data_IF_188550926365
#
_entry.id   IF_188550926365
#
_cell.length_a   1.000
_cell.length_b   1.000
_cell.length_c   1.000
_cell.angle_alpha   90.00
_cell.angle_beta   90.00
_cell.angle_gamma   90.00
#
_symmetry.space_group_name_H-M   'P 1'
#
loop_
_entity.id
_entity.type
_entity.pdbx_description
1 polymer ?
#
# COMPACT_ATOMS: atom_id res chain seq x y z
N UNK A 1 15.25 24.28 -4.09
CA UNK A 1 14.36 23.22 -2.98
C UNK A 1 13.05 22.33 -4.08
N UNK A 2 12.48 23.78 -5.34
CA UNK A 2 11.55 23.27 -5.91
C UNK A 2 11.50 21.99 -6.62
N UNK A 3 12.91 22.27 -7.51
CA UNK A 3 13.41 21.71 -8.48
C UNK A 3 13.67 19.95 -7.79
N UNK A 4 13.92 19.67 -6.72
CA UNK A 4 14.47 18.36 -5.86
C UNK A 4 12.95 17.80 -5.49
N UNK A 5 12.04 18.37 -5.32
CA UNK A 5 10.89 17.94 -4.78
C UNK A 5 9.82 17.87 -5.84
N UNK A 6 10.16 18.07 -7.27
CA UNK A 6 9.22 18.05 -8.61
C UNK A 6 10.22 16.75 -9.60
N UNK A 7 11.21 16.70 -9.28
CA UNK A 7 12.00 15.69 -9.67
C UNK A 7 11.72 14.28 -9.07
N UNK A 8 11.80 14.07 -7.53
CA UNK A 8 11.09 13.05 -6.93
C UNK A 8 9.81 12.78 -6.83
N UNK A 9 9.59 13.27 -7.54
CA UNK A 9 7.36 13.26 -7.50
C UNK A 9 7.35 12.18 -9.02
N UNK A 10 7.93 12.95 -9.49
CA UNK A 10 8.34 12.49 -10.92
C UNK A 10 9.00 10.93 -11.24
N UNK A 11 10.05 11.19 -10.56
CA UNK A 11 10.89 9.43 -10.33
C UNK A 11 9.56 8.70 -10.07
N UNK A 12 8.64 8.50 -8.51
CA UNK A 12 7.78 8.28 -7.70
C UNK A 12 6.72 7.72 -8.50
N UNK A 13 6.53 8.68 -9.49
CA UNK A 13 4.98 8.93 -10.14
C UNK A 13 5.50 7.04 -11.39
N UNK A 14 6.41 7.72 -11.82
CA UNK A 14 6.95 6.96 -12.83
C UNK A 14 7.07 5.11 -11.94
N UNK A 15 8.22 4.93 -10.97
CA UNK A 15 7.94 3.80 -9.97
C UNK A 15 6.90 3.32 -9.77
N UNK A 16 5.85 4.00 -9.50
CA UNK A 16 4.31 3.55 -9.01
C UNK A 16 3.70 2.76 -10.11
N UNK A 17 3.70 3.96 -11.15
CA UNK A 17 3.24 3.09 -12.71
C UNK A 17 4.07 1.98 -13.51
N UNK A 18 5.08 1.56 -13.14
CA UNK A 18 5.29 0.45 -13.04
C UNK A 18 5.20 -0.58 -12.15
N UNK A 19 5.58 -0.31 -10.90
CA UNK A 19 5.02 -1.48 -9.81
C UNK A 19 3.33 -2.04 -10.70
N UNK A 20 2.08 -0.85 -10.96
CA UNK A 20 1.29 -1.21 -11.05
C UNK A 20 0.98 -2.20 -12.18
N UNK A 21 2.11 -2.13 -13.39
CA UNK A 21 2.38 -2.99 -14.43
C UNK A 21 3.30 -4.28 -14.00
N UNK A 22 4.02 -4.30 -13.49
CA UNK A 22 4.52 -5.08 -12.50
C UNK A 22 3.17 -6.14 -11.68
N UNK A 23 2.57 -5.34 -10.99
CA UNK A 23 1.26 -6.51 -10.37
C UNK A 23 0.51 -6.95 -11.55
N UNK A 24 0.40 -6.21 -12.48
CA UNK A 24 -0.74 -6.81 -13.55
C UNK A 24 -0.11 -8.37 -13.94
N UNK A 25 1.15 -8.05 -14.80
CA UNK A 25 1.88 -8.96 -14.85
C UNK A 25 1.82 -10.36 -14.27
N UNK A 26 2.19 -9.83 -12.88
CA UNK A 26 1.99 -11.09 -11.60
C UNK A 26 0.87 -11.93 -11.44
N UNK A 27 0.08 -10.66 -11.32
CA UNK A 27 -1.73 -11.30 -11.39
C UNK A 27 -1.92 -12.21 -12.57
N UNK A 28 -1.81 -11.52 -13.58
CA UNK A 28 -1.57 -12.72 -14.89
C UNK A 28 -1.27 -13.81 -14.78
N UNK A 29 -0.10 -14.16 -14.41
CA UNK A 29 0.84 -15.41 -14.21
C UNK A 29 0.55 -15.89 -13.12
N UNK A 30 0.54 -15.36 -12.23
CA UNK A 30 -0.09 -16.19 -10.74
C UNK A 30 -1.76 -16.84 -11.32
N UNK A 31 -2.64 -16.15 -11.57
CA UNK A 31 -3.57 -17.14 -12.35
C UNK A 31 -3.39 -18.31 -13.56
N UNK A 32 -2.52 -18.18 -14.23
CA UNK A 32 -2.62 -19.31 -15.08
C UNK A 32 -1.57 -20.41 -14.30
N UNK A 33 -1.51 -20.17 -13.23
CA UNK A 33 -0.18 -21.03 -12.69
C UNK A 33 -0.75 -22.57 -12.29
N UNK A 34 -0.13 -23.57 -12.53
CA UNK A 34 -0.95 -24.64 -12.33
C UNK A 34 -0.78 -25.57 -11.15
N UNK A 35 -2.09 -25.68 -10.30
CA UNK A 35 -2.24 -25.90 -8.73
C UNK A 35 -2.60 -24.33 -8.25
N UNK A 36 -2.67 -23.65 -9.15
CA UNK A 36 -3.42 -21.94 -8.48
C UNK A 36 -5.00 -21.88 -8.08
N UNK A 37 -5.91 -22.65 -8.69
CA UNK A 37 -6.93 -22.64 -9.34
C UNK A 37 -7.79 -22.74 -7.74
N UNK A 38 -7.27 -23.34 -6.94
CA UNK A 38 -8.19 -23.75 -5.57
C UNK A 38 -7.39 -22.38 -4.49
N UNK A 39 -6.50 -21.34 -4.76
CA UNK A 39 -6.56 -20.34 -4.02
C UNK A 39 -7.19 -19.46 -5.16
N UNK A 40 -7.61 -19.09 -6.28
CA UNK A 40 -8.24 -18.32 -6.60
C UNK A 40 -10.02 -18.54 -6.56
N UNK A 41 -10.46 -19.00 -6.15
CA UNK A 41 -11.45 -20.54 -5.56
C UNK A 41 -11.90 -19.56 -4.34
N UNK A 42 -10.94 -19.73 -3.48
CA UNK A 42 -10.64 -19.41 -2.02
C UNK A 42 -10.81 -17.53 -2.05
N UNK A 43 -9.93 -16.85 -2.30
CA UNK A 43 -9.93 -15.47 -2.75
C UNK A 43 -11.43 -14.85 -3.49
N UNK A 44 -11.54 -15.74 -4.66
CA UNK A 44 -12.81 -14.97 -4.93
C UNK A 44 -14.43 -15.44 -4.68
N UNK A 45 -14.56 -16.57 -4.20
CA UNK A 45 -15.85 -17.22 -3.55
C UNK A 45 -16.10 -16.67 -2.03
N UNK A 46 -17.06 -16.16 -2.11
CA UNK A 46 -17.36 -15.63 -0.55
C UNK A 46 -17.92 -16.66 0.41
N UNK A 47 -17.75 -16.90 1.40
CA UNK A 47 -17.94 -18.25 2.12
C UNK A 47 -19.09 -17.22 3.21
N UNK A 48 -20.06 -17.18 2.96
CA UNK A 48 -21.01 -16.56 3.89
C UNK A 48 -21.36 -16.99 5.50
N UNK A 49 -21.25 -18.48 5.30
CA UNK A 49 -21.21 -19.42 6.21
C UNK A 49 -20.57 -18.66 7.09
N UNK A 50 -19.16 -18.62 6.86
CA UNK A 50 -17.69 -18.08 7.90
C UNK A 50 -17.97 -17.02 8.29
N UNK A 51 -18.65 -16.24 7.63
CA UNK A 51 -18.84 -14.72 7.63
C UNK A 51 -19.46 -14.71 9.22
N UNK A 52 -20.68 -15.30 9.32
CA UNK A 52 -21.58 -15.80 9.90
C UNK A 52 -21.45 -16.13 11.06
N UNK A 53 -20.35 -17.57 11.29
CA UNK A 53 -19.70 -18.03 12.15
C UNK A 53 -18.85 -16.60 12.57
N UNK A 54 -18.10 -16.34 12.40
CA UNK A 54 -17.19 -15.50 12.71
C UNK A 54 -18.03 -14.37 13.51
N UNK A 55 -19.23 -13.93 13.47
CA UNK A 55 -20.22 -12.70 13.35
C UNK A 55 -20.02 -11.81 12.95
N UNK A 56 -21.42 -11.48 12.11
CA UNK A 56 -20.99 -10.25 11.04
C UNK A 56 -20.92 -8.81 11.81
N UNK A 57 -20.78 -8.50 12.49
CA UNK A 57 -20.46 -7.69 13.17
C UNK A 57 -18.85 -7.11 13.26
N UNK A 58 -18.23 -8.39 13.53
CA UNK A 58 -16.95 -8.61 13.93
C UNK A 58 -16.29 -8.14 12.48
N UNK A 59 -16.73 -9.29 11.08
CA UNK A 59 -16.67 -8.49 9.85
C UNK A 59 -16.47 -7.45 8.83
N UNK A 60 -17.97 -6.89 9.41
CA UNK A 60 -18.00 -5.72 9.13
C UNK A 60 -17.10 -4.43 9.75
N UNK A 61 -16.94 -4.75 11.30
CA UNK A 61 -16.03 -4.37 11.73
C UNK A 61 -14.17 -4.00 11.54
N UNK A 62 -13.79 -5.23 11.45
CA UNK A 62 -12.57 -5.48 10.67
C UNK A 62 -12.62 -4.94 8.99
N UNK A 63 -13.52 -5.12 8.18
CA UNK A 63 -13.47 -4.28 7.04
C UNK A 63 -13.58 -2.83 7.07
N UNK A 64 -14.49 -2.12 8.14
CA UNK A 64 -14.44 -0.61 8.88
C UNK A 64 -12.98 -0.57 8.71
N UNK A 65 -12.01 -1.19 9.66
CA UNK A 65 -10.89 -0.76 9.98
C UNK A 65 -10.02 -1.00 9.12
N UNK A 66 -9.67 -2.19 8.12
CA UNK A 66 -8.85 -2.14 7.42
C UNK A 66 -9.17 -0.86 6.19
N UNK A 67 -10.20 -0.19 5.94
CA UNK A 67 -10.58 0.49 4.54
C UNK A 67 -9.88 1.85 5.39
N UNK A 68 -10.06 2.20 6.25
CA UNK A 68 -10.29 3.16 7.50
C UNK A 68 -8.41 3.73 7.48
N UNK A 69 -7.53 2.22 8.07
CA UNK A 69 -6.13 2.43 7.61
C UNK A 69 -5.27 2.34 6.51
N UNK A 70 -6.45 1.75 5.60
CA UNK A 70 -5.72 1.71 3.94
C UNK A 70 -5.52 3.56 3.19
N UNK A 71 -6.93 3.61 3.24
CA UNK A 71 -7.22 5.53 3.02
C UNK A 71 -6.53 6.22 4.10
N UNK A 72 -6.03 5.99 4.84
CA UNK A 72 -5.04 7.15 6.18
C UNK A 72 -6.31 7.93 6.74
N UNK A 73 -7.34 7.41 6.76
CA UNK A 73 -8.12 8.73 7.32
C UNK A 73 -7.68 8.84 8.74
N UNK A 74 -7.23 7.97 9.62
CA UNK A 74 -6.65 8.18 10.75
C UNK A 74 -5.89 9.17 11.38
N UNK A 75 -4.71 9.22 10.61
CA UNK A 75 -3.80 10.25 10.09
C UNK A 75 -3.94 11.88 9.45
N UNK A 76 -5.02 11.55 8.95
CA UNK A 76 -5.30 12.99 8.23
C UNK A 76 -4.63 13.35 6.82
N UNK A 77 -4.33 11.93 6.88
CA UNK A 77 -3.27 12.37 5.16
C UNK A 77 -4.20 13.10 4.17
N UNK A 78 -5.21 11.92 3.46
CA UNK A 78 -6.10 12.58 2.53
C UNK A 78 -6.88 14.02 2.80
N UNK A 79 -6.97 14.60 4.21
CA UNK A 79 -7.41 16.13 4.51
C UNK A 79 -6.33 17.35 4.31
N UNK A 80 -4.67 16.90 4.09
CA UNK A 80 -3.52 17.35 3.62
C UNK A 80 -3.44 17.51 2.70
N UNK A 81 -3.61 16.26 1.90
CA UNK A 81 -3.67 16.58 0.30
C UNK A 81 -4.77 17.18 -0.13
N UNK A 82 -5.95 16.93 -0.10
CA UNK A 82 -7.19 17.77 -0.05
C UNK A 82 -6.75 19.03 -0.20
N UNK A 83 -6.37 19.85 0.70
CA UNK A 83 -5.90 21.07 1.29
C UNK A 83 -4.83 22.08 -0.20
N UNK A 84 -4.01 21.11 -0.41
CA UNK A 84 -3.90 21.10 -1.87
C UNK A 84 -4.21 20.92 -2.82
N UNK A 85 -5.59 20.09 -3.43
CA UNK A 85 -5.83 20.13 -4.76
C UNK A 85 -6.71 21.79 -4.95
N UNK A 86 -6.50 22.29 -6.02
CA UNK A 86 -6.74 23.49 -7.02
C UNK A 86 -8.32 23.32 -6.98
N UNK A 87 -9.02 24.78 -6.41
CA UNK A 87 -10.56 24.88 -6.72
C UNK A 87 -11.36 24.27 -7.96
N UNK A 88 -10.68 24.46 -8.87
CA UNK A 88 -10.80 23.75 -10.28
C UNK A 88 -10.94 22.13 -10.58
N UNK A 89 -10.76 21.59 -9.66
CA UNK A 89 -11.25 20.06 -8.94
C UNK A 89 -11.99 20.18 -8.13
N UNK A 90 -12.96 18.81 -8.35
CA UNK A 90 -13.66 18.43 -7.46
C UNK A 90 -13.54 17.27 -6.41
N UNK A 91 -13.26 17.23 -4.67
CA UNK A 91 -12.86 16.52 -3.99
C UNK A 91 -13.35 15.24 -4.35
N UNK A 92 -14.47 15.55 -3.86
CA UNK A 92 -15.38 14.17 -4.57
C UNK A 92 -15.17 13.13 -5.73
N UNK A 93 -15.04 13.64 -6.57
CA UNK A 93 -14.53 12.81 -7.82
C UNK A 93 -12.61 12.27 -7.65
N UNK A 94 -12.12 13.17 -6.85
CA UNK A 94 -10.35 13.04 -6.26
C UNK A 94 -10.60 11.93 -5.45
N UNK A 95 -11.50 11.90 -4.24
CA UNK A 95 -11.76 10.67 -3.18
C UNK A 95 -12.40 9.06 -3.92
N UNK A 96 -13.41 9.15 -4.84
CA UNK A 96 -13.80 8.24 -5.89
C UNK A 96 -12.60 7.69 -6.64
N UNK A 97 -11.49 8.43 -6.82
CA UNK A 97 -10.85 8.04 -7.92
C UNK A 97 -9.66 7.32 -7.11
N UNK A 98 -9.57 7.92 -5.58
CA UNK A 98 -8.56 7.40 -4.79
C UNK A 98 -8.45 5.57 -4.35
N UNK A 99 -10.37 5.95 -3.77
CA UNK A 99 -10.99 4.88 -3.42
C UNK A 99 -10.94 3.33 -4.63
N UNK A 100 -10.83 4.11 -5.59
CA UNK A 100 -11.09 2.72 -6.85
C UNK A 100 -10.00 2.55 -7.13
N UNK A 101 -8.76 3.14 -6.96
CA UNK A 101 -7.46 2.45 -7.48
C UNK A 101 -6.89 1.92 -6.08
N UNK A 102 -7.17 2.18 -4.75
CA UNK A 102 -6.85 1.63 -3.62
C UNK A 102 -7.39 -0.09 -3.93
N UNK A 103 -8.93 -0.21 -3.85
CA UNK A 103 -9.45 -1.33 -4.21
C UNK A 103 -9.15 -2.23 -5.36
N UNK A 104 -8.65 -1.64 -6.61
CA UNK A 104 -8.30 -2.70 -7.78
C UNK A 104 -6.35 -3.05 -7.25
N UNK A 105 -5.31 -2.10 -6.32
CA UNK A 105 -4.80 -2.71 -6.31
C UNK A 105 -4.57 -3.42 -5.20
N UNK A 106 -5.53 -3.56 -3.79
CA UNK A 106 -6.00 -4.81 -3.47
C UNK A 106 -5.57 -5.67 -3.70
N UNK A 107 -6.65 -5.67 -4.46
CA UNK A 107 -7.42 -6.98 -4.97
C UNK A 107 -6.72 -7.53 -6.53
N UNK A 108 -5.68 -6.78 -6.91
CA UNK A 108 -4.33 -7.10 -7.52
C UNK A 108 -3.51 -8.34 -7.13
N UNK A 109 -3.44 -7.42 -5.64
CA UNK A 109 -2.31 -8.11 -4.76
C UNK A 109 -2.75 -9.61 -4.16
N UNK A 110 -4.20 -9.70 -3.73
CA UNK A 110 -4.90 -11.15 -3.69
C UNK A 110 -4.75 -11.97 -4.83
N UNK A 111 -5.19 -11.58 -6.19
CA UNK A 111 -4.59 -12.39 -6.90
C UNK A 111 -3.20 -13.02 -7.13
N UNK A 112 -2.34 -12.12 -7.25
CA UNK A 112 -0.90 -12.78 -7.08
C UNK A 112 -0.90 -13.79 -5.81
N UNK A 113 -1.09 -13.33 -4.71
CA UNK A 113 -0.73 -13.84 -3.83
C UNK A 113 -1.67 -15.09 -3.01
N UNK A 114 -2.99 -15.24 -3.49
CA UNK A 114 -3.57 -16.66 -3.09
C UNK A 114 -3.44 -17.80 -3.79
N UNK A 115 -3.19 -17.46 -5.06
CA UNK A 115 -2.88 -18.75 -6.31
C UNK A 115 -1.96 -19.31 -6.37
N UNK A 116 -0.80 -18.22 -6.00
CA UNK A 116 0.87 -18.65 -6.05
C UNK A 116 1.03 -19.32 -4.64
N UNK A 117 0.08 -18.79 -3.50
CA UNK A 117 0.50 -19.59 -2.05
C UNK A 117 0.25 -20.80 -2.61
N UNK A 118 -1.14 -21.48 -3.12
CA UNK A 118 -1.68 -22.75 -3.05
C UNK A 118 -1.00 -23.51 -4.27
N UNK A 119 -0.65 -22.88 -5.12
CA UNK A 119 0.37 -23.80 -5.84
C UNK A 119 1.57 -24.20 -6.03
N UNK A 120 2.02 -23.10 -4.40
CA UNK A 120 3.73 -23.51 -4.18
C UNK A 120 3.39 -24.47 -2.97
N UNK A 121 2.22 -24.59 -1.95
CA UNK A 121 2.44 -24.93 -1.22
C UNK A 121 2.91 -24.01 0.17
N UNK A 122 2.70 -22.74 -0.29
CA UNK A 122 3.19 -21.58 0.93
C UNK A 122 1.67 -21.81 1.47
N UNK A 123 1.74 -21.32 3.17
CA UNK A 123 0.76 -20.66 3.76
C UNK A 123 0.54 -18.92 3.76
N UNK A 124 -0.94 -18.82 3.63
CA UNK A 124 -1.27 -17.69 3.08
C UNK A 124 -1.25 -16.89 4.46
N UNK A 125 -0.02 -16.04 5.26
CA UNK A 125 0.21 -15.69 6.28
C UNK A 125 -0.20 -13.74 6.04
N UNK A 126 -0.41 -13.20 7.15
CA UNK A 126 -1.01 -11.84 7.23
C UNK A 126 -0.18 -11.06 7.86
N UNK A 127 0.18 -9.59 7.74
CA UNK A 127 0.76 -8.30 8.07
C UNK A 127 2.04 -8.78 7.79
N UNK A 128 3.48 -7.95 8.09
CA UNK A 128 4.23 -8.16 7.52
C UNK A 128 5.36 -9.73 7.21
N UNK A 129 4.63 -10.50 7.89
CA UNK A 129 5.34 -11.67 7.17
C UNK A 129 4.69 -12.20 5.86
N UNK A 130 3.51 -11.65 5.24
CA UNK A 130 3.72 -11.87 4.25
C UNK A 130 4.34 -11.35 2.76
N UNK A 131 4.99 -9.91 3.12
CA UNK A 131 5.37 -9.39 2.55
C UNK A 131 7.48 -9.87 2.63
N UNK A 132 7.48 -10.42 3.71
CA UNK A 132 9.05 -10.49 3.96
C UNK A 132 9.26 -12.51 4.19
N UNK A 133 8.21 -13.25 4.50
CA UNK A 133 8.69 -14.31 4.25
C UNK A 133 7.83 -15.25 2.98
N UNK A 134 6.34 -14.99 2.93
CA UNK A 134 5.41 -15.38 2.52
C UNK A 134 6.18 -14.65 0.77
N UNK A 135 5.90 -13.72 0.39
CA UNK A 135 6.20 -13.25 -1.17
C UNK A 135 8.26 -14.19 -1.69
N UNK A 136 8.84 -13.57 -1.13
CA UNK A 136 10.09 -14.36 -1.19
C UNK A 136 10.27 -15.47 -1.82
N UNK A 137 9.37 -16.83 -0.71
CA UNK A 137 8.75 -18.26 -0.79
C UNK A 137 8.31 -18.37 -2.28
N UNK A 138 7.54 -17.28 -2.60
CA UNK A 138 6.46 -17.36 -4.10
C UNK A 138 7.46 -17.16 -5.04
N UNK A 139 8.53 -15.69 -4.85
CA UNK A 139 9.38 -15.64 -6.06
C UNK A 139 10.49 -17.09 -6.12
N UNK A 140 10.45 -17.64 -4.97
CA UNK A 140 11.80 -18.65 -5.39
C UNK A 140 11.71 -19.50 -5.65
N UNK A 141 10.18 -19.89 -5.86
CA UNK A 141 9.67 -21.21 -6.95
C UNK A 141 9.16 -20.71 -8.04
N UNK A 142 9.35 -19.12 -8.84
CA UNK A 142 9.09 -18.82 -9.51
C UNK A 142 10.11 -18.80 -10.62
N UNK A 143 9.92 -19.26 -12.06
CA UNK A 143 10.49 -19.04 -13.20
C UNK A 143 11.34 -17.44 -13.09
N UNK A 144 12.48 -17.25 -13.36
CA UNK A 144 12.97 -15.75 -13.38
C UNK A 144 12.89 -15.29 -12.16
N UNK A 145 12.20 -16.36 -10.73
CA UNK A 145 12.04 -15.31 -9.79
C UNK A 145 13.08 -14.14 -9.08
N UNK A 146 14.12 -14.51 -9.19
CA UNK A 146 15.09 -13.67 -8.46
C UNK A 146 15.02 -12.01 -9.39
N UNK A 147 14.73 -11.86 -10.83
CA UNK A 147 14.06 -10.86 -11.85
C UNK A 147 12.75 -10.19 -11.16
N UNK A 148 12.09 -10.66 -10.96
CA UNK A 148 10.33 -10.50 -10.32
C UNK A 148 10.31 -10.01 -9.23
N UNK A 149 11.15 -10.82 -8.37
CA UNK A 149 11.75 -10.56 -6.48
C UNK A 149 12.39 -9.23 -6.44
N UNK A 150 13.63 -8.74 -7.66
CA UNK A 150 14.06 -7.98 -7.15
C UNK A 150 13.03 -6.57 -7.65
N UNK A 151 12.70 -6.80 -8.91
CA UNK A 151 11.72 -5.53 -9.53
C UNK A 151 10.67 -5.09 -8.61
N UNK A 152 10.06 -6.36 -7.83
CA UNK A 152 8.96 -5.75 -7.34
C UNK A 152 9.15 -5.21 -5.57
N UNK A 153 10.38 -5.35 -4.84
CA UNK A 153 10.81 -5.05 -3.42
C UNK A 153 11.51 -3.61 -4.23
N UNK A 154 12.05 -3.44 -5.54
CA UNK A 154 12.77 -2.15 -5.54
C UNK A 154 11.61 -1.01 -5.66
N UNK A 155 10.58 -1.62 -6.66
CA UNK A 155 9.20 -0.42 -6.85
C UNK A 155 8.49 -0.72 -5.26
N UNK A 156 8.33 -1.18 -4.53
CA UNK A 156 8.00 -1.36 -3.42
C UNK A 156 8.60 -0.75 -2.39
N UNK A 157 9.80 -0.77 -2.69
CA UNK A 157 10.65 0.32 -1.78
C UNK A 157 10.31 1.72 -2.19
N UNK A 158 10.27 2.05 -3.54
CA UNK A 158 9.74 3.78 -3.48
C UNK A 158 8.58 4.08 -3.28
N UNK A 159 7.49 3.27 -3.24
CA UNK A 159 6.23 3.09 -2.90
C UNK A 159 5.89 3.25 -1.30
N UNK A 160 6.96 2.81 -0.71
CA UNK A 160 7.13 2.90 0.58
C UNK A 160 7.96 4.26 1.26
N UNK A 161 8.76 4.20 0.28
CA UNK A 161 9.01 6.29 0.19
C UNK A 161 8.03 6.96 0.28
N UNK A 162 7.57 7.01 -1.08
CA UNK A 162 6.52 7.94 -0.94
C UNK A 162 5.42 8.44 0.52
N UNK A 163 4.66 7.17 1.09
CA UNK A 163 4.32 7.67 1.72
C UNK A 163 5.03 8.07 3.32
N UNK A 164 6.28 7.45 3.41
CA UNK A 164 6.89 8.02 4.38
C UNK A 164 6.98 9.44 4.13
N UNK A 165 6.98 9.87 3.01
CA UNK A 165 7.54 11.33 2.89
C UNK A 165 6.19 12.21 2.93
N UNK A 166 4.87 11.52 2.68
CA UNK A 166 3.52 11.76 3.12
C UNK A 166 3.45 12.00 4.55
N UNK A 167 3.56 10.95 5.32
CA UNK A 167 3.76 11.40 6.73
C UNK A 167 4.55 12.47 7.33
N UNK A 168 5.26 12.26 6.94
CA UNK A 168 6.41 13.58 7.31
C UNK A 168 5.61 14.64 7.11
N UNK A 169 5.21 14.71 6.05
CA UNK A 169 4.55 16.17 5.34
C UNK A 169 3.64 16.32 6.25
N UNK A 170 2.86 15.59 6.39
CA UNK A 170 1.70 15.74 6.84
C UNK A 170 1.58 16.29 8.65
N UNK A 171 3.04 15.56 9.47
CA UNK A 171 3.33 16.28 10.82
C UNK A 171 3.64 17.45 10.67
N UNK A 172 4.61 17.67 9.86
CA UNK A 172 5.30 19.07 9.28
C UNK A 172 4.29 20.27 9.09
N UNK A 173 3.06 20.00 8.05
CA UNK A 173 1.84 21.28 8.33
C UNK A 173 1.23 21.05 9.38
N UNK A 174 0.75 20.30 10.27
CA UNK A 174 0.27 20.15 11.46
C UNK A 174 1.15 21.13 12.51
N UNK A 175 2.56 21.18 12.68
CA UNK A 175 3.61 21.72 13.68
C UNK A 175 3.37 22.89 12.99
N UNK A 176 3.19 23.04 11.90
CA UNK A 176 3.72 24.75 11.40
C UNK A 176 2.51 25.34 11.75
N UNK A 177 1.31 24.40 11.53
CA UNK A 177 0.09 25.57 11.61
C UNK A 177 0.03 25.83 13.12
N UNK A 178 0.04 24.58 13.79
CA UNK A 178 -0.24 24.88 15.28
C UNK A 178 0.42 26.11 16.02
N UNK A 179 1.57 25.77 15.70
CA UNK A 179 3.12 26.81 16.57
C UNK A 179 3.57 28.10 15.34
N UNK A 180 3.14 28.28 14.46
CA UNK A 180 3.68 29.32 13.57
C UNK A 180 4.86 29.29 13.04
N UNK A 181 5.53 28.36 13.50
CA UNK A 181 7.31 28.00 13.31
C UNK A 181 7.31 27.71 11.62
N UNK A 182 9.05 28.45 11.25
CA UNK A 182 8.79 28.27 9.78
C UNK A 182 9.32 26.35 9.48
N UNK A 183 8.94 26.21 8.25
CA UNK A 183 8.81 24.99 8.15
C UNK A 183 10.54 24.09 8.21
N UNK A 184 11.47 24.98 8.07
CA UNK A 184 12.92 24.39 8.27
C UNK A 184 12.97 23.84 10.00
N UNK A 185 12.39 24.90 10.86
CA UNK A 185 12.91 24.31 12.44
C UNK A 185 11.34 23.06 12.76
N UNK A 186 10.42 22.78 12.12
CA UNK A 186 9.68 22.09 12.09
C UNK A 186 10.00 20.59 11.47
N UNK A 187 11.26 20.61 10.33
CA UNK A 187 11.75 19.79 9.96
C UNK A 187 12.86 18.98 10.45
N UNK A 188 13.43 20.15 11.37
CA UNK A 188 14.58 19.82 12.11
C UNK A 188 14.17 18.96 13.61
N UNK A 189 12.94 19.68 14.11
CA UNK A 189 12.20 18.82 15.25
C UNK A 189 11.88 17.56 15.23
N UNK A 190 11.36 17.44 13.85
CA UNK A 190 10.54 16.13 13.27
C UNK A 190 11.84 15.30 13.48
N UNK A 191 12.89 15.56 12.70
CA UNK A 191 14.02 14.44 12.56
C UNK A 191 14.59 14.24 13.90
N UNK A 192 14.64 15.40 15.01
CA UNK A 192 15.64 15.07 16.08
C UNK A 192 14.38 13.88 16.85
N UNK A 193 13.18 14.05 17.17
CA UNK A 193 12.21 13.25 17.47
C UNK A 193 12.17 11.57 16.98
N UNK A 194 11.84 12.01 16.08
CA UNK A 194 11.99 9.99 15.06
C UNK A 194 13.31 9.87 15.74
N UNK A 195 14.47 10.58 15.17
CA UNK A 195 15.98 9.64 16.01
C UNK A 195 15.43 9.40 17.43
N UNK A 196 15.00 10.05 18.32
CA UNK A 196 15.28 9.69 19.13
C UNK A 196 13.86 8.70 19.84
N UNK A 197 12.94 8.46 19.35
CA UNK A 197 11.78 7.70 19.38
C UNK A 197 12.50 5.73 18.53
N UNK A 198 13.75 6.51 17.36
CA UNK A 198 14.00 5.12 16.71
C UNK A 198 15.39 4.11 17.48
N UNK A 199 15.56 5.02 18.88
CA UNK A 199 16.50 4.60 19.38
C UNK A 199 16.27 3.41 20.49
N UNK A 200 16.67 2.13 20.27
CA UNK A 200 15.90 0.87 21.43
C UNK A 200 16.01 0.94 22.31
#
# INVERSE_FOLDING_TARGET
AQGLVAGVERITKVMMVCLLFLMMALAVHSMVLKGGAPGLEFYLKPDFGKMVDAGLGNSIFAAMGQSFFTLSIGIGALAIFGSYIGKERRLTGEAISITILDTLVAFMAGLIIFPACFAYGVEPTSGPSLIFITLPNVFNHMAWGRLWGTLFFVFMSFAALSTVIAVFQNIISFATDLTGCSVKKAVAWNVIVVIILSLP
#
